data_IF_821840610124
#
_entry.id   IF_821840610124
#
_cell.length_a   1.000
_cell.length_b   1.000
_cell.length_c   1.000
_cell.angle_alpha   90.00
_cell.angle_beta   90.00
_cell.angle_gamma   90.00
#
_symmetry.space_group_name_H-M   'P 1'
#
loop_
_entity.id
_entity.type
_entity.pdbx_description
1 polymer ?
#
# COMPACT_ATOMS: atom_id res chain seq x y z
N UNK A 1 -29.40 -20.80 7.44
CA UNK A 1 -29.44 -19.82 6.30
C UNK A 1 -28.86 -18.37 6.20
N UNK A 2 -27.57 -19.00 6.30
CA UNK A 2 -26.18 -17.66 6.60
C UNK A 2 -25.68 -17.56 5.34
N UNK A 3 -26.24 -16.09 4.64
CA UNK A 3 -25.40 -15.49 3.73
C UNK A 3 -24.49 -16.11 2.75
N UNK A 4 -24.49 -16.25 1.53
CA UNK A 4 -23.90 -16.41 0.49
C UNK A 4 -23.19 -14.82 0.60
N UNK A 5 -22.21 -15.32 0.63
CA UNK A 5 -21.06 -13.97 0.57
C UNK A 5 -20.13 -13.74 -0.59
N UNK A 6 -21.71 -13.60 -1.64
CA UNK A 6 -20.24 -13.32 -2.56
C UNK A 6 -20.38 -11.99 -2.58
N UNK A 7 -19.14 -11.71 -2.61
CA UNK A 7 -17.89 -10.83 -2.10
C UNK A 7 -18.30 -9.89 -3.93
N UNK A 8 -19.24 -9.16 -4.05
CA UNK A 8 -19.45 -7.72 -4.90
C UNK A 8 -19.43 -6.55 -4.34
N UNK A 9 -18.59 -5.86 -5.22
CA UNK A 9 -18.77 -4.16 -4.66
C UNK A 9 -19.89 -3.32 -5.34
N UNK A 10 -20.79 -3.02 -5.67
CA UNK A 10 -22.07 -2.37 -6.61
C UNK A 10 -21.40 -3.25 -7.57
N UNK A 11 -21.41 -2.72 -8.79
CA UNK A 11 -20.85 -3.13 -10.06
C UNK A 11 -19.63 -4.06 -10.43
N UNK A 12 -18.51 -4.17 -9.53
CA UNK A 12 -17.42 -4.77 -9.41
C UNK A 12 -17.57 -6.07 -8.85
N UNK A 13 -17.35 -7.42 -9.88
CA UNK A 13 -16.98 -8.53 -8.86
C UNK A 13 -16.03 -9.03 -8.33
N UNK A 14 -15.34 -9.47 -7.46
CA UNK A 14 -14.57 -9.68 -7.17
C UNK A 14 -13.89 -11.29 -7.33
N UNK A 15 -13.17 -11.70 -8.00
CA UNK A 15 -12.51 -12.72 -8.73
C UNK A 15 -11.86 -13.21 -7.90
N UNK A 16 -10.75 -12.73 -7.25
CA UNK A 16 -9.51 -13.10 -6.76
C UNK A 16 -8.91 -12.10 -5.66
N UNK A 17 -8.08 -12.69 -4.94
CA UNK A 17 -7.11 -11.66 -4.74
C UNK A 17 -6.01 -11.69 -5.60
N UNK A 18 -5.17 -10.72 -5.59
CA UNK A 18 -3.91 -10.59 -6.09
C UNK A 18 -3.02 -10.44 -5.24
N UNK A 19 -3.00 -9.63 -4.01
CA UNK A 19 -2.00 -9.48 -2.70
C UNK A 19 -2.70 -9.29 -1.88
N UNK A 20 -1.65 -9.20 -0.78
CA UNK A 20 -1.66 -8.38 0.54
C UNK A 20 -0.65 -7.89 1.11
N UNK A 21 -0.71 -6.49 1.43
CA UNK A 21 0.68 -5.92 1.70
C UNK A 21 -0.07 -5.04 3.52
N UNK A 22 1.10 -4.25 3.51
CA UNK A 22 1.07 -3.68 5.42
C UNK A 22 0.12 -2.18 5.14
N UNK A 23 -1.04 -2.01 3.98
CA UNK A 23 -1.42 -0.71 4.20
C UNK A 23 -3.00 -1.88 3.66
N UNK A 24 -3.01 -2.82 3.12
CA UNK A 24 -4.33 -2.98 2.75
C UNK A 24 -4.15 -4.94 1.76
N UNK A 25 -5.21 -5.17 1.20
CA UNK A 25 -5.03 -6.08 0.38
C UNK A 25 -5.72 -5.60 -1.22
N UNK A 26 -5.23 -6.25 -2.26
CA UNK A 26 -5.50 -6.04 -3.87
C UNK A 26 -6.18 -6.69 -4.02
N UNK A 27 -7.52 -7.20 -4.83
CA UNK A 27 -8.12 -7.74 -5.09
C UNK A 27 -8.26 -7.42 -6.85
N UNK A 28 -8.58 -8.49 -7.46
CA UNK A 28 -9.34 -8.71 -9.17
C UNK A 28 -10.49 -8.73 -9.07
N UNK A 29 -10.79 -7.66 -9.76
CA UNK A 29 -12.37 -7.31 -9.61
C UNK A 29 -12.58 -7.82 -11.17
N UNK A 30 -14.04 -7.75 -11.91
CA UNK A 30 -14.39 -7.52 -13.03
C UNK A 30 -15.15 -6.28 -12.65
N UNK A 31 -15.24 -5.39 -13.75
CA UNK A 31 -16.53 -4.08 -14.19
C UNK A 31 -17.57 -4.58 -14.89
N UNK A 32 -18.51 -4.95 -14.58
CA UNK A 32 -19.95 -5.45 -15.42
C UNK A 32 -20.22 -4.94 -16.60
N UNK A 33 -19.67 -3.13 -15.89
CA UNK A 33 -20.39 -2.07 -17.03
C UNK A 33 -19.40 -2.53 -18.47
N UNK A 34 -18.19 -2.08 -18.00
CA UNK A 34 -16.82 -2.21 -19.35
C UNK A 34 -16.54 -3.77 -19.80
N UNK A 35 -17.49 -4.51 -18.74
CA UNK A 35 -16.60 -5.99 -18.93
C UNK A 35 -15.10 -6.37 -19.14
N UNK A 36 -14.80 -5.24 -18.36
CA UNK A 36 -12.65 -5.53 -18.17
C UNK A 36 -12.43 -5.69 -16.69
N UNK A 37 -10.72 -6.23 -16.14
CA UNK A 37 -10.32 -6.90 -15.46
C UNK A 37 -9.71 -5.79 -14.71
N UNK A 38 -10.10 -5.67 -13.56
CA UNK A 38 -9.36 -3.89 -12.78
C UNK A 38 -8.97 -4.23 -11.22
N UNK A 39 -7.87 -3.66 -10.58
CA UNK A 39 -7.39 -4.02 -9.79
C UNK A 39 -7.80 -3.15 -8.35
N UNK A 40 -8.68 -3.80 -7.52
CA UNK A 40 -9.26 -3.02 -6.62
C UNK A 40 -8.40 -3.49 -5.01
N UNK A 41 -8.21 -2.31 -4.68
CA UNK A 41 -7.50 -2.27 -3.20
C UNK A 41 -8.33 -1.60 -2.30
N UNK A 42 -8.65 -2.67 -1.23
CA UNK A 42 -9.17 -1.87 0.07
C UNK A 42 -8.28 -2.60 1.30
N UNK A 43 -8.36 -0.71 2.12
CA UNK A 43 -7.41 -0.41 2.71
C UNK A 43 -8.02 -1.42 4.43
N UNK A 44 -7.27 -2.03 5.26
CA UNK A 44 -8.21 -2.41 6.13
C UNK A 44 -8.50 -1.76 7.17
N UNK A 45 -9.29 -1.49 7.58
CA UNK A 45 -10.32 -0.40 9.25
C UNK A 45 -8.84 -0.57 10.35
N UNK A 46 -8.64 -1.52 10.47
CA UNK A 46 -7.04 -1.65 11.35
C UNK A 46 -6.07 -0.60 11.45
N UNK A 47 -5.78 0.07 10.15
CA UNK A 47 -4.63 0.46 9.96
C UNK A 47 -5.06 2.46 10.02
N UNK A 48 -6.39 2.41 9.75
CA UNK A 48 -7.00 4.03 10.09
C UNK A 48 -6.66 4.28 11.74
N UNK A 49 -6.46 3.46 12.95
CA UNK A 49 -6.08 3.78 14.01
C UNK A 49 -4.41 3.47 14.11
N UNK A 50 -3.62 3.05 13.13
CA UNK A 50 -2.37 2.78 13.04
C UNK A 50 -1.37 3.76 12.36
N UNK A 51 -1.60 4.84 11.73
CA UNK A 51 -0.82 6.11 11.10
C UNK A 51 0.33 6.83 12.05
N UNK A 52 0.69 5.92 13.24
CA UNK A 52 1.47 6.80 13.92
C UNK A 52 2.75 5.79 13.73
N UNK A 53 3.18 4.88 12.82
CA UNK A 53 4.68 4.23 12.95
C UNK A 53 5.28 4.33 11.62
N UNK A 54 4.40 5.02 10.37
CA UNK A 54 5.50 5.64 9.36
C UNK A 54 5.87 6.80 8.68
N UNK A 55 6.78 7.26 10.27
CA UNK A 55 7.69 8.05 10.13
C UNK A 55 8.73 8.42 10.44
N UNK A 56 9.89 7.22 10.03
CA UNK A 56 10.95 6.90 10.70
C UNK A 56 12.40 7.11 9.39
N UNK A 57 11.78 6.69 8.00
CA UNK A 57 12.28 6.07 7.31
C UNK A 57 13.15 7.21 5.66
N UNK A 58 13.31 8.34 6.38
CA UNK A 58 13.93 9.50 5.82
C UNK A 58 14.81 10.41 6.37
N UNK A 59 16.19 9.59 7.16
CA UNK A 59 17.12 10.59 7.60
C UNK A 59 17.69 9.92 6.32
N UNK A 60 18.13 11.43 5.37
CA UNK A 60 19.18 11.49 4.46
C UNK A 60 20.74 11.97 5.21
N UNK A 61 21.69 11.03 4.70
CA UNK A 61 22.89 10.88 5.75
C UNK A 61 23.37 12.72 5.43
N UNK A 62 23.58 13.28 6.09
CA UNK A 62 24.13 14.77 6.30
C UNK A 62 25.86 14.21 6.23
N UNK A 63 26.07 14.48 4.78
CA UNK A 63 27.20 14.48 4.38
C UNK A 63 28.40 15.70 5.43
N UNK A 64 29.04 14.75 6.41
CA UNK A 64 30.32 15.30 7.16
C UNK A 64 31.22 16.00 6.58
N UNK A 65 31.34 17.57 6.72
CA UNK A 65 32.05 17.96 6.38
C UNK A 65 33.63 17.55 6.01
N UNK A 66 34.32 18.39 5.03
CA UNK A 66 35.95 18.39 4.70
C UNK A 66 36.32 19.43 6.37
N UNK A 67 37.41 18.40 6.73
CA UNK A 67 38.65 19.68 7.06
C UNK A 67 40.11 19.32 6.61
N UNK A 68 40.48 20.70 6.03
CA UNK A 68 41.76 21.12 5.07
C UNK A 68 42.86 19.74 6.21
N UNK A 69 43.90 19.30 5.05
CA UNK A 69 45.22 19.15 6.15
C UNK A 69 46.23 20.05 4.87
N UNK A 70 46.12 20.94 4.85
CA UNK A 70 47.27 21.81 4.41
C UNK A 70 48.29 22.41 5.52
N UNK A 71 49.69 21.68 5.38
CA UNK A 71 50.33 22.14 6.27
C UNK A 71 51.84 21.24 6.46
N UNK A 72 52.69 21.13 5.85
CA UNK A 72 53.96 20.93 6.21
C UNK A 72 54.93 20.37 4.82
N UNK A 73 55.55 21.04 4.67
CA UNK A 73 56.65 21.71 5.48
C UNK A 73 58.23 21.32 4.91
#
# INVERSE_FOLDING_TARGET
MSEETNRRVGDYEILNELGSGGMGRVYRVRNVISERIEAMKILLPDLAGRQELAARFLRPGVDRPSPASSSAG
#
